data_IF_814470461172
#
_entry.id   IF_814470461172
#
_cell.length_a   1.000
_cell.length_b   1.000
_cell.length_c   1.000
_cell.angle_alpha   90.00
_cell.angle_beta   90.00
_cell.angle_gamma   90.00
#
_symmetry.space_group_name_H-M   'P 1'
#
loop_
_entity.id
_entity.type
_entity.pdbx_description
1 polymer ?
#
# COMPACT_ATOMS: atom_id res chain seq x y z
N UNK A 1 7.79 -52.41 -27.14
CA UNK A 1 7.15 -51.68 -26.28
C UNK A 1 7.63 -50.62 -25.89
N UNK A 2 7.19 -49.32 -26.16
CA UNK A 2 7.35 -48.14 -25.75
C UNK A 2 6.31 -47.43 -24.31
N UNK A 3 6.54 -47.59 -23.34
CA UNK A 3 5.80 -46.64 -22.25
C UNK A 3 6.24 -44.87 -22.72
N UNK A 4 5.10 -44.58 -22.88
CA UNK A 4 4.68 -42.75 -22.83
C UNK A 4 4.48 -42.46 -21.26
N UNK A 5 5.48 -41.80 -20.76
CA UNK A 5 4.70 -41.18 -19.04
C UNK A 5 4.25 -39.85 -19.81
N UNK A 6 2.98 -39.62 -19.28
CA UNK A 6 2.64 -38.16 -19.55
C UNK A 6 3.25 -37.33 -18.01
N UNK A 7 4.43 -37.07 -18.10
CA UNK A 7 4.27 -35.87 -17.12
C UNK A 7 3.54 -34.56 -17.24
N UNK A 8 2.43 -34.62 -15.84
CA UNK A 8 1.60 -33.20 -15.65
C UNK A 8 2.72 -32.25 -15.65
N UNK A 9 2.70 -30.94 -16.29
CA UNK A 9 3.91 -29.78 -15.98
C UNK A 9 2.90 -28.58 -15.40
N UNK A 10 2.54 -28.33 -14.13
CA UNK A 10 2.08 -27.75 -13.22
C UNK A 10 2.66 -26.62 -13.62
N UNK A 11 2.02 -25.39 -14.32
CA UNK A 11 2.30 -24.14 -14.72
C UNK A 11 1.75 -23.10 -13.41
N UNK A 12 2.80 -22.60 -12.12
CA UNK A 12 2.79 -21.99 -11.12
C UNK A 12 2.58 -20.33 -11.98
N UNK A 13 0.99 -19.92 -11.77
CA UNK A 13 0.69 -18.62 -12.38
C UNK A 13 0.94 -17.85 -11.19
N UNK A 14 2.27 -16.99 -11.42
CA UNK A 14 2.39 -15.81 -10.09
C UNK A 14 0.97 -14.96 -10.54
N UNK A 15 0.22 -14.64 -9.46
CA UNK A 15 -0.50 -13.51 -9.71
C UNK A 15 0.03 -12.37 -9.81
N UNK A 16 0.35 -11.74 -10.32
CA UNK A 16 0.99 -10.39 -9.77
C UNK A 16 0.22 -9.38 -8.97
N UNK A 17 0.44 -9.13 -7.60
CA UNK A 17 -0.26 -8.26 -7.06
C UNK A 17 -0.53 -6.99 -7.30
N UNK A 18 -1.02 -6.63 -8.24
CA UNK A 18 -1.09 -5.22 -8.70
C UNK A 18 -1.37 -4.27 -7.37
N UNK A 19 -0.21 -3.72 -6.45
CA UNK A 19 0.01 -2.69 -5.89
C UNK A 19 -0.98 -1.58 -6.11
N UNK A 20 -1.81 -1.02 -5.39
CA UNK A 20 -2.38 0.44 -5.62
C UNK A 20 -1.32 1.22 -5.25
N UNK A 21 -0.13 1.13 -6.32
CA UNK A 21 0.51 2.85 -6.39
C UNK A 21 0.42 4.02 -6.08
N UNK A 22 0.54 4.96 -5.94
CA UNK A 22 0.53 6.04 -5.54
C UNK A 22 1.58 6.91 -5.27
N UNK A 23 2.75 7.08 -5.82
CA UNK A 23 3.56 7.63 -5.65
C UNK A 23 4.04 9.29 -5.39
N UNK A 24 3.06 10.03 -5.84
CA UNK A 24 2.68 11.52 -5.78
C UNK A 24 1.77 11.99 -5.35
N UNK A 25 1.97 13.24 -5.20
CA UNK A 25 0.37 14.23 -4.68
C UNK A 25 -0.60 13.92 -6.02
N UNK A 26 -1.65 13.55 -5.05
CA UNK A 26 -3.01 12.83 -6.14
C UNK A 26 -2.76 11.83 -6.93
N UNK A 27 -1.67 11.15 -7.02
CA UNK A 27 -1.41 9.95 -7.22
C UNK A 27 -1.10 10.14 -9.07
N UNK A 28 -1.52 8.52 -9.79
CA UNK A 28 -1.08 8.34 -11.06
C UNK A 28 -1.96 9.59 -11.84
N UNK A 29 -0.64 10.40 -12.23
CA UNK A 29 -1.10 11.42 -13.31
C UNK A 29 -2.10 13.09 -13.05
N UNK A 30 -1.33 12.72 -11.39
CA UNK A 30 -2.00 14.23 -10.72
C UNK A 30 -3.21 14.79 -10.36
N UNK A 31 -4.27 13.93 -10.31
CA UNK A 31 -5.84 14.20 -10.77
C UNK A 31 -6.41 13.76 -9.51
N UNK A 32 -6.13 12.77 -8.88
CA UNK A 32 -6.69 12.26 -7.40
C UNK A 32 -7.25 11.18 -7.72
N UNK A 33 -7.68 10.94 -9.10
CA UNK A 33 -8.33 9.71 -9.11
C UNK A 33 -7.83 8.19 -8.57
N UNK A 34 -9.01 8.03 -8.28
CA UNK A 34 -8.20 6.02 -7.92
C UNK A 34 -9.56 5.33 -8.32
N UNK A 35 -8.82 4.24 -9.28
CA UNK A 35 -9.59 2.80 -9.37
C UNK A 35 -10.47 2.20 -8.83
N UNK A 36 -10.04 2.37 -7.57
CA UNK A 36 -10.28 1.34 -6.48
C UNK A 36 -11.84 0.98 -7.12
N UNK A 37 -12.49 -0.31 -6.52
CA UNK A 37 -13.38 -0.60 -6.13
C UNK A 37 -14.16 -1.18 -4.96
N UNK A 38 -15.83 -1.31 -4.78
CA UNK A 38 -16.22 -2.36 -3.59
C UNK A 38 -15.72 -0.92 -2.84
N UNK A 39 -14.58 0.15 -2.63
CA UNK A 39 -14.91 0.70 -1.49
C UNK A 39 -15.82 1.14 -0.23
N UNK A 40 -15.66 1.49 0.81
CA UNK A 40 -16.58 1.61 1.98
C UNK A 40 -17.36 2.73 1.67
N UNK A 41 -18.38 2.69 1.93
CA UNK A 41 -19.42 4.37 1.33
C UNK A 41 -20.12 4.75 2.86
N UNK A 42 -19.72 3.92 3.40
CA UNK A 42 -19.77 4.44 5.40
C UNK A 42 -18.87 4.54 5.87
N UNK A 43 -18.51 5.53 6.74
CA UNK A 43 -17.64 5.76 7.80
C UNK A 43 -17.57 6.08 9.79
N UNK A 44 -17.09 5.18 9.87
CA UNK A 44 -16.78 5.45 11.54
C UNK A 44 -16.34 5.16 12.29
N UNK A 45 -16.57 5.57 13.61
CA UNK A 45 -14.97 5.19 14.72
C UNK A 45 -15.09 3.26 14.76
N UNK A 46 -16.03 2.51 14.06
CA UNK A 46 -15.48 1.32 13.84
C UNK A 46 -15.74 0.85 12.34
N UNK A 47 -15.94 1.71 11.91
CA UNK A 47 -16.83 1.32 9.77
C UNK A 47 -16.21 1.61 9.25
N UNK A 48 -15.33 1.04 8.43
CA UNK A 48 -14.94 1.12 6.96
C UNK A 48 -13.33 1.41 7.57
N UNK A 49 -12.84 1.98 8.91
CA UNK A 49 -11.86 2.02 9.18
C UNK A 49 -10.65 0.52 9.37
N UNK A 50 -10.00 -0.16 8.41
CA UNK A 50 -9.22 -1.22 8.05
C UNK A 50 -8.19 -1.07 9.51
N UNK A 51 -7.37 -0.01 9.59
CA UNK A 51 -6.24 -0.10 10.57
C UNK A 51 -5.64 1.74 11.02
N UNK A 52 -5.20 1.86 12.19
CA UNK A 52 -5.05 2.99 12.59
C UNK A 52 -3.82 3.08 13.07
N UNK A 53 -2.60 3.89 12.87
CA UNK A 53 -1.15 4.26 13.30
C UNK A 53 -1.44 5.29 14.26
N UNK A 54 -0.87 5.51 15.36
CA UNK A 54 -0.34 7.01 16.03
C UNK A 54 0.92 7.33 15.27
N UNK A 55 0.91 8.36 14.71
CA UNK A 55 2.43 9.12 13.76
C UNK A 55 3.42 9.22 15.06
N UNK A 56 4.80 9.42 15.06
CA UNK A 56 5.38 10.01 15.66
C UNK A 56 5.81 11.68 15.47
N UNK A 57 4.81 12.65 15.56
CA UNK A 57 4.56 13.89 15.03
C UNK A 57 3.45 14.20 14.45
N UNK A 58 3.69 15.52 13.58
CA UNK A 58 2.15 15.72 13.10
C UNK A 58 2.18 15.13 11.60
N UNK A 59 1.22 14.69 10.98
CA UNK A 59 1.96 14.23 9.61
C UNK A 59 1.17 15.58 8.42
N UNK A 60 1.10 16.04 7.64
CA UNK A 60 0.55 17.54 7.47
C UNK A 60 0.82 17.28 5.68
N UNK A 61 1.71 16.18 5.09
CA UNK A 61 1.77 15.48 3.84
C UNK A 61 0.81 14.70 3.25
N UNK A 62 0.39 14.49 2.20
CA UNK A 62 0.00 12.96 1.47
C UNK A 62 0.79 12.13 1.60
N UNK A 63 0.08 10.97 2.21
CA UNK A 63 0.90 9.68 2.39
C UNK A 63 1.13 9.22 0.55
N UNK A 64 2.41 8.66 0.53
CA UNK A 64 2.16 8.07 -0.79
C UNK A 64 2.64 6.52 -0.61
N UNK A 65 1.86 5.88 -1.83
CA UNK A 65 2.01 3.92 -1.73
C UNK A 65 2.91 3.89 -3.05
N UNK A 66 4.05 2.96 -2.41
CA UNK A 66 4.99 2.02 -3.69
C UNK A 66 5.78 0.67 -2.49
N UNK A 67 5.59 -0.14 -3.63
CA UNK A 67 6.67 -1.59 -3.40
C UNK A 67 5.82 -2.10 -2.04
N UNK A 68 4.28 -2.17 -1.61
CA UNK A 68 3.39 -2.32 -0.86
C UNK A 68 3.69 -1.68 0.64
N UNK A 69 4.78 -0.75 0.64
CA UNK A 69 4.64 0.40 1.43
C UNK A 69 3.96 1.52 1.52
N UNK A 70 4.03 2.45 3.09
CA UNK A 70 3.25 3.74 2.78
C UNK A 70 3.92 4.71 3.38
N UNK A 71 4.34 5.75 2.36
CA UNK A 71 5.55 6.50 2.94
C UNK A 71 4.72 7.85 3.39
N UNK A 72 5.60 8.70 4.66
CA UNK A 72 4.31 9.63 5.30
C UNK A 72 5.58 10.34 5.35
N UNK A 73 5.79 11.86 5.64
CA UNK A 73 6.48 12.98 6.16
C UNK A 73 5.84 13.06 7.66
N UNK A 74 6.57 13.21 8.62
CA UNK A 74 6.15 14.33 10.07
C UNK A 74 7.00 15.41 10.19
N UNK A 75 5.96 16.34 10.51
CA UNK A 75 6.80 17.14 11.51
C UNK A 75 6.32 17.13 12.77
N UNK A 76 8.04 17.55 13.31
CA UNK A 76 8.34 17.41 14.96
C UNK A 76 8.75 18.62 15.37
N UNK A 77 9.44 18.59 16.73
CA UNK A 77 10.00 19.89 17.25
C UNK A 77 11.02 19.79 17.38
N UNK A 78 11.46 20.95 16.83
CA UNK A 78 12.79 21.26 16.53
C UNK A 78 13.95 20.92 17.79
N UNK A 79 15.09 19.78 17.73
CA UNK A 79 16.00 19.35 18.78
C UNK A 79 15.59 18.00 19.19
N UNK A 80 14.32 17.28 18.60
CA UNK A 80 13.78 16.38 19.11
C UNK A 80 14.80 15.21 18.41
N UNK A 81 15.75 14.12 19.57
CA UNK A 81 16.41 13.02 18.79
C UNK A 81 15.69 12.37 18.02
N UNK A 82 16.00 11.55 16.67
CA UNK A 82 15.66 10.85 15.86
C UNK A 82 16.54 9.84 15.52
N UNK A 83 16.04 8.58 16.29
CA UNK A 83 16.99 7.38 15.63
C UNK A 83 15.65 7.21 14.37
N UNK A 84 17.01 6.82 13.15
CA UNK A 84 15.81 5.64 12.69
C UNK A 84 15.94 4.48 12.76
N UNK A 85 14.53 3.93 12.95
CA UNK A 85 13.93 2.72 13.84
C UNK A 85 14.25 1.60 13.23
N UNK A 86 15.78 1.27 12.83
CA UNK A 86 16.01 0.03 12.33
C UNK A 86 17.03 -0.59 13.18
#
# INVERSE_FOLDING_TARGET
MKRVIYGTFALLVFTAIANAEWFQFRGPGGQGVSVAKNVPLEWGLKKGVAWKKKLPGKGWSSPVIGEGKIVITVSRQEGEKVSLGV
#
